data_IF_421437772482
#
_entry.id   IF_421437772482
#
_cell.length_a   1.000
_cell.length_b   1.000
_cell.length_c   1.000
_cell.angle_alpha   90.00
_cell.angle_beta   90.00
_cell.angle_gamma   90.00
#
_symmetry.space_group_name_H-M   'P 1'
#
loop_
_entity.id
_entity.type
_entity.pdbx_description
1 polymer ?
#
# COMPACT_ATOMS: atom_id res chain seq x y z
N UNK A 1 -16.75 53.52 7.93
CA UNK A 1 -15.97 53.82 8.95
C UNK A 1 -14.15 53.65 9.06
N UNK A 2 -13.62 54.23 8.59
CA UNK A 2 -12.13 54.14 8.53
C UNK A 2 -11.34 53.90 9.70
N UNK A 3 -10.09 53.43 9.99
CA UNK A 3 -8.77 53.62 10.18
C UNK A 3 -7.83 52.09 9.88
N UNK A 4 -6.55 51.80 9.34
CA UNK A 4 -5.48 53.12 9.14
C UNK A 4 -4.42 52.99 10.28
N UNK A 5 -3.38 52.35 9.99
CA UNK A 5 -1.90 52.58 10.62
C UNK A 5 -1.71 51.76 11.96
N UNK A 6 -0.51 51.20 12.32
CA UNK A 6 0.87 51.16 11.64
C UNK A 6 1.75 50.42 11.66
N UNK A 7 2.90 49.97 10.58
CA UNK A 7 4.67 51.11 11.01
C UNK A 7 5.17 50.23 12.26
N UNK A 8 6.68 49.99 11.81
CA UNK A 8 7.45 50.17 11.19
C UNK A 8 9.13 49.38 11.17
N UNK A 9 9.64 49.13 10.22
CA UNK A 9 11.19 48.70 10.76
C UNK A 9 11.78 49.65 12.11
N UNK A 10 12.74 48.90 12.85
CA UNK A 10 14.42 49.54 13.07
C UNK A 10 15.09 48.61 12.52
N UNK A 11 16.28 49.11 11.29
CA UNK A 11 17.67 48.77 11.37
C UNK A 11 18.40 49.85 12.13
N UNK A 12 19.54 49.11 13.17
CA UNK A 12 20.52 49.37 13.52
C UNK A 12 21.72 48.58 13.26
N UNK A 13 22.98 48.81 12.71
CA UNK A 13 23.70 48.43 12.40
C UNK A 13 25.01 48.25 13.87
N UNK A 14 25.61 47.15 13.88
CA UNK A 14 27.14 47.50 14.71
C UNK A 14 28.14 46.18 14.26
N UNK A 15 29.46 46.71 14.04
CA UNK A 15 30.32 45.93 14.10
C UNK A 15 30.66 44.94 14.83
N UNK A 16 31.24 43.77 13.90
CA UNK A 16 32.25 43.04 14.16
C UNK A 16 32.30 42.17 15.67
N UNK A 17 31.50 41.11 15.35
CA UNK A 17 31.92 39.85 16.35
C UNK A 17 31.92 38.67 15.56
N UNK A 18 33.05 37.67 14.91
CA UNK A 18 33.29 36.50 14.15
C UNK A 18 32.99 35.55 15.26
N UNK A 19 31.79 34.97 14.96
CA UNK A 19 31.64 33.73 15.33
C UNK A 19 31.21 32.59 14.18
N UNK A 20 31.89 31.21 13.88
CA UNK A 20 31.75 30.69 13.15
C UNK A 20 30.68 30.26 12.94
N UNK A 21 29.84 30.24 12.11
CA UNK A 21 28.59 29.64 11.91
C UNK A 21 29.14 28.32 10.87
N UNK A 22 29.55 27.00 11.89
CA UNK A 22 29.32 25.84 10.89
C UNK A 22 28.02 25.70 10.74
N UNK A 23 27.83 24.97 9.10
CA UNK A 23 26.91 24.58 8.98
C UNK A 23 26.88 22.93 8.99
N UNK A 24 25.37 23.02 10.43
CA UNK A 24 25.44 21.46 10.64
C UNK A 24 24.53 21.32 9.74
N UNK A 25 25.25 20.44 8.63
CA UNK A 25 24.87 19.42 7.30
C UNK A 25 23.83 18.29 8.20
N UNK A 26 22.69 18.35 7.61
CA UNK A 26 22.02 17.31 8.88
C UNK A 26 21.87 15.84 7.81
N UNK A 27 22.94 15.57 8.45
CA UNK A 27 22.92 13.67 8.77
C UNK A 27 22.18 12.77 7.47
N UNK A 28 22.88 12.81 6.23
CA UNK A 28 22.34 11.50 5.93
C UNK A 28 22.34 10.56 6.59
N UNK A 29 20.67 9.54 6.81
CA UNK A 29 20.61 8.55 7.55
C UNK A 29 21.98 7.31 7.12
N UNK A 30 23.04 7.36 7.48
CA UNK A 30 23.43 6.07 7.68
C UNK A 30 23.35 4.84 8.59
N UNK A 31 22.79 3.99 8.09
CA UNK A 31 22.29 2.65 8.48
C UNK A 31 22.91 2.15 9.27
N UNK A 32 22.94 2.30 11.11
CA UNK A 32 23.25 1.65 12.03
C UNK A 32 23.31 0.20 12.09
N UNK A 33 24.85 -0.40 12.05
CA UNK A 33 24.94 -2.00 12.49
C UNK A 33 25.69 -2.30 13.53
N UNK A 34 25.11 -3.43 14.22
CA UNK A 34 26.14 -3.64 15.13
C UNK A 34 27.39 -4.29 14.45
N UNK A 35 28.27 -4.66 15.95
CA UNK A 35 29.51 -4.97 15.42
C UNK A 35 29.78 -6.45 14.39
N UNK A 36 28.89 -6.92 13.70
CA UNK A 36 28.68 -8.23 13.29
C UNK A 36 27.68 -7.87 12.13
N UNK A 37 27.64 -6.94 11.84
CA UNK A 37 27.04 -6.51 10.19
C UNK A 37 25.50 -6.41 10.79
N UNK A 38 24.73 -6.56 11.57
CA UNK A 38 23.63 -6.47 11.55
C UNK A 38 22.81 -5.34 11.91
N UNK A 39 21.46 -5.09 11.30
CA UNK A 39 20.71 -3.96 11.36
C UNK A 39 20.07 -3.52 12.97
N UNK A 40 20.41 -2.42 13.59
CA UNK A 40 20.03 -2.10 14.48
C UNK A 40 19.15 -0.99 14.12
N UNK A 41 17.94 -1.29 14.37
CA UNK A 41 16.28 -0.06 14.46
C UNK A 41 15.96 0.81 15.59
N UNK A 42 15.66 1.92 15.33
CA UNK A 42 15.56 1.91 16.85
C UNK A 42 13.78 3.12 16.75
N UNK A 43 12.99 1.88 17.49
CA UNK A 43 11.29 3.09 18.05
C UNK A 43 11.59 4.55 17.91
N UNK A 44 11.02 4.83 16.59
CA UNK A 44 10.57 6.13 17.19
C UNK A 44 9.78 6.74 17.35
N UNK A 45 8.55 6.05 17.38
CA UNK A 45 7.08 6.05 18.14
C UNK A 45 6.70 4.79 19.45
N UNK A 46 6.21 4.72 20.36
CA UNK A 46 5.80 3.53 20.72
C UNK A 46 4.49 2.76 20.16
N UNK A 47 5.23 1.56 19.79
CA UNK A 47 4.63 0.19 18.46
C UNK A 47 4.86 -0.73 19.10
N UNK A 48 4.25 -2.14 18.50
CA UNK A 48 4.06 -3.54 19.01
C UNK A 48 4.92 -4.25 17.70
N UNK A 49 5.70 -5.08 18.47
CA UNK A 49 6.87 -6.19 17.68
C UNK A 49 5.59 -7.57 17.58
N UNK A 50 5.43 -7.96 16.32
CA UNK A 50 4.47 -9.13 16.32
C UNK A 50 5.29 -10.29 15.65
N UNK A 51 4.59 -11.58 16.02
CA UNK A 51 5.08 -12.58 15.27
C UNK A 51 4.17 -12.46 13.77
N UNK A 52 3.43 -11.68 13.42
CA UNK A 52 3.04 -11.74 12.09
C UNK A 52 2.60 -10.68 11.67
N UNK A 53 1.77 -9.93 10.35
CA UNK A 53 1.24 -8.70 9.83
C UNK A 53 0.56 -8.51 10.03
N UNK A 54 -1.04 -9.46 11.43
CA UNK A 54 -2.12 -9.37 11.58
C UNK A 54 -1.85 -8.04 12.54
N UNK A 55 -3.05 -7.85 12.36
CA UNK A 55 -3.56 -6.29 13.09
C UNK A 55 -3.38 -7.03 14.91
N UNK A 56 -2.40 -6.01 15.61
CA UNK A 56 -2.45 -6.72 17.03
C UNK A 56 -3.86 -6.36 17.48
N UNK A 57 -4.38 -5.87 17.41
CA UNK A 57 -5.87 -6.14 18.33
C UNK A 57 -6.05 -7.73 18.25
N UNK A 58 -5.94 -8.12 17.04
CA UNK A 58 -5.99 -9.73 16.86
C UNK A 58 -5.04 -10.89 17.19
N UNK A 59 -4.05 -10.03 17.61
CA UNK A 59 -2.89 -10.91 18.04
C UNK A 59 -3.01 -11.90 19.39
N UNK A 60 -2.81 -12.78 19.59
CA UNK A 60 -3.15 -13.28 21.09
C UNK A 60 -1.63 -12.22 21.80
N UNK A 61 -1.71 -12.29 23.11
CA UNK A 61 -0.37 -11.72 24.24
C UNK A 61 0.72 -12.39 23.74
N UNK A 62 0.86 -13.27 23.83
CA UNK A 62 1.71 -14.42 22.84
C UNK A 62 2.46 -13.75 21.99
N UNK A 63 1.53 -13.13 20.94
CA UNK A 63 2.45 -12.90 19.43
C UNK A 63 2.76 -11.47 19.21
N UNK A 64 2.67 -10.70 20.56
CA UNK A 64 2.58 -9.39 20.57
C UNK A 64 3.49 -8.59 21.71
N UNK A 65 4.51 -7.90 21.76
CA UNK A 65 4.91 -7.11 22.46
C UNK A 65 4.95 -5.36 22.31
N UNK A 66 4.50 -4.80 23.22
CA UNK A 66 4.91 -3.68 23.39
C UNK A 66 6.47 -3.10 23.41
N UNK A 67 6.64 -2.40 22.30
CA UNK A 67 8.28 -1.63 21.95
C UNK A 67 7.90 0.10 22.51
N UNK A 68 8.36 0.23 23.37
CA UNK A 68 8.17 1.76 23.95
C UNK A 68 9.18 2.05 22.66
N UNK A 69 9.01 4.09 22.88
CA UNK A 69 10.06 4.89 22.20
C UNK A 69 10.86 4.91 22.64
N UNK A 70 11.97 4.70 21.42
CA UNK A 70 13.35 4.54 21.87
C UNK A 70 13.96 3.76 21.97
N UNK A 71 13.16 1.97 21.97
CA UNK A 71 13.63 0.76 21.86
C UNK A 71 15.03 0.71 20.96
N UNK A 72 15.86 0.01 21.22
CA UNK A 72 16.10 -0.68 20.12
C UNK A 72 16.44 -2.29 19.67
N UNK A 73 16.52 -2.64 18.58
CA UNK A 73 15.84 -3.57 18.06
C UNK A 73 16.98 -4.26 17.02
N UNK A 74 17.70 -5.19 17.32
CA UNK A 74 18.52 -5.75 16.27
C UNK A 74 18.30 -6.92 15.89
N UNK A 75 18.12 -6.42 14.18
CA UNK A 75 17.68 -7.75 13.29
C UNK A 75 18.43 -8.42 12.34
N UNK A 76 18.66 -9.53 12.10
CA UNK A 76 19.38 -10.18 10.94
C UNK A 76 18.63 -10.26 9.68
N UNK A 77 18.74 -10.25 8.42
CA UNK A 77 17.91 -10.43 7.37
C UNK A 77 16.34 -9.95 7.34
N UNK A 78 17.15 -8.53 7.34
CA UNK A 78 15.56 -7.56 7.23
C UNK A 78 14.91 -7.58 5.70
N UNK A 79 13.80 -8.16 5.62
CA UNK A 79 12.60 -8.14 4.48
C UNK A 79 11.54 -7.12 4.33
N UNK A 80 11.30 -6.62 3.45
CA UNK A 80 9.62 -5.55 3.63
C UNK A 80 8.60 -6.83 3.13
N UNK A 81 7.55 -7.01 3.83
CA UNK A 81 6.33 -7.15 3.63
C UNK A 81 5.36 -6.82 3.76
N UNK A 82 4.66 -5.68 2.92
CA UNK A 82 4.02 -4.76 3.06
C UNK A 82 4.19 -3.47 3.92
N UNK A 83 3.38 -3.32 4.56
CA UNK A 83 3.54 -2.17 5.63
C UNK A 83 5.23 -2.60 6.79
N UNK A 84 4.91 -3.95 7.10
CA UNK A 84 5.92 -4.22 7.72
C UNK A 84 7.14 -4.45 7.36
N UNK A 85 8.24 -4.40 7.89
CA UNK A 85 9.34 -5.13 8.01
C UNK A 85 9.47 -6.30 8.81
N UNK A 86 9.89 -7.72 8.29
CA UNK A 86 10.42 -9.00 8.51
C UNK A 86 11.77 -9.02 9.20
N UNK A 87 12.52 -8.98 10.28
CA UNK A 87 13.57 -9.59 10.25
C UNK A 87 13.86 -10.63 11.74
N UNK A 88 14.74 -11.06 11.78
CA UNK A 88 15.00 -12.38 12.07
C UNK A 88 15.75 -11.33 13.71
N UNK A 89 15.06 -11.46 15.13
CA UNK A 89 15.52 -11.03 16.08
C UNK A 89 16.97 -11.56 16.59
N UNK A 90 18.07 -11.05 16.46
CA UNK A 90 19.71 -10.85 17.26
C UNK A 90 19.64 -11.03 18.70
N UNK A 91 18.70 -10.44 19.23
CA UNK A 91 18.80 -10.17 20.57
C UNK A 91 17.27 -10.35 21.06
N UNK A 92 17.05 -10.62 22.37
CA UNK A 92 15.70 -10.45 22.84
C UNK A 92 15.04 -8.58 23.12
N UNK A 93 14.16 -8.51 22.45
CA UNK A 93 13.44 -7.23 22.83
C UNK A 93 13.15 -7.04 24.17
N UNK A 94 13.91 -6.13 24.66
CA UNK A 94 13.41 -5.39 25.92
C UNK A 94 12.38 -4.91 26.72
N UNK A 95 11.65 -5.84 27.71
CA UNK A 95 10.59 -5.76 28.08
C UNK A 95 9.57 -7.23 27.25
N UNK A 96 10.15 -7.69 26.24
CA UNK A 96 8.91 -8.48 25.49
C UNK A 96 9.50 -10.50 26.28
N UNK A 97 8.55 -10.80 26.95
CA UNK A 97 8.82 -11.84 27.58
C UNK A 97 8.52 -13.15 26.85
N UNK A 98 7.29 -12.84 26.10
CA UNK A 98 6.86 -14.45 25.08
C UNK A 98 7.97 -15.10 24.31
N UNK A 99 7.99 -16.59 24.57
CA UNK A 99 8.97 -17.56 24.02
C UNK A 99 9.06 -16.78 22.10
N UNK A 100 7.78 -16.86 22.25
CA UNK A 100 7.29 -16.72 20.37
C UNK A 100 8.23 -15.11 19.75
N UNK A 101 8.53 -14.50 20.78
CA UNK A 101 9.32 -13.11 19.79
C UNK A 101 10.81 -13.35 20.70
N UNK A 102 11.75 -14.25 20.88
CA UNK A 102 12.30 -14.68 21.47
C UNK A 102 13.93 -14.63 20.43
N UNK A 103 15.42 -14.46 20.83
CA UNK A 103 16.40 -14.50 20.17
C UNK A 103 16.66 -15.56 19.25
N UNK A 104 16.71 -15.20 17.51
CA UNK A 104 16.16 -16.12 16.95
C UNK A 104 14.96 -16.74 15.94
N UNK A 105 14.01 -15.86 17.05
CA UNK A 105 12.34 -16.06 16.06
C UNK A 105 12.20 -14.76 15.13
N UNK A 106 12.10 -14.76 14.37
CA UNK A 106 11.17 -13.86 13.18
C UNK A 106 10.17 -12.30 14.03
N UNK A 107 10.52 -11.10 13.99
CA UNK A 107 9.30 -10.41 14.40
C UNK A 107 9.17 -9.44 13.02
N UNK A 108 8.62 -8.81 13.12
CA UNK A 108 7.28 -8.11 12.45
C UNK A 108 7.18 -6.30 12.80
N UNK A 109 7.54 -5.70 12.08
CA UNK A 109 7.97 -4.41 12.77
C UNK A 109 7.39 -3.13 11.70
N UNK A 110 6.26 -2.17 12.13
CA UNK A 110 5.85 -1.19 11.56
C UNK A 110 6.89 -0.47 11.06
N UNK A 111 7.16 -0.58 9.85
CA UNK A 111 8.14 0.41 9.05
C UNK A 111 8.43 2.05 9.55
N UNK A 112 7.00 2.09 9.51
CA UNK A 112 7.24 3.31 9.46
C UNK A 112 7.15 4.19 11.43
N UNK A 113 7.08 3.38 12.11
CA UNK A 113 7.09 3.25 13.92
C UNK A 113 8.83 3.14 14.23
N UNK A 114 9.79 2.47 13.22
CA UNK A 114 11.49 2.67 13.20
C UNK A 114 12.42 3.91 12.20
N UNK A 115 13.27 4.00 13.09
CA UNK A 115 14.69 4.87 12.32
C UNK A 115 15.83 3.93 11.92
N UNK A 116 16.56 4.06 11.20
CA UNK A 116 18.00 3.71 10.89
C UNK A 116 18.00 2.10 10.21
N UNK A 117 16.91 2.09 8.73
CA UNK A 117 16.64 1.16 8.35
C UNK A 117 17.73 1.55 7.11
N UNK A 118 18.87 0.63 6.59
CA UNK A 118 19.40 0.24 5.38
C UNK A 118 18.34 0.01 4.16
N UNK A 119 17.21 -0.94 4.12
CA UNK A 119 16.17 -1.00 3.41
C UNK A 119 15.74 0.38 2.69
N UNK A 120 15.75 0.68 1.15
CA UNK A 120 15.49 1.51 0.57
C UNK A 120 14.03 2.72 1.61
N UNK A 121 13.98 3.18 1.58
CA UNK A 121 12.70 3.79 2.17
C UNK A 121 11.56 3.72 0.80
N UNK A 122 10.76 3.42 0.80
CA UNK A 122 9.88 3.21 -0.20
C UNK A 122 9.27 4.50 0.05
N UNK A 123 9.70 5.37 -1.09
CA UNK A 123 9.18 6.74 -1.12
C UNK A 123 7.98 7.20 -0.14
N UNK A 124 8.23 8.04 0.75
CA UNK A 124 6.32 8.53 1.29
C UNK A 124 5.55 8.54 0.52
N UNK A 125 4.25 8.26 0.67
CA UNK A 125 3.26 7.92 -0.55
C UNK A 125 3.15 9.65 -1.06
N UNK A 126 2.99 10.49 -0.35
CA UNK A 126 3.42 12.56 -0.68
C UNK A 126 4.27 11.99 -1.84
N UNK A 127 5.78 11.75 -2.07
CA UNK A 127 6.57 12.03 -2.81
C UNK A 127 6.47 11.23 -4.17
N UNK A 128 5.49 10.41 -4.68
CA UNK A 128 5.24 10.07 -5.67
C UNK A 128 4.79 10.40 -6.44
N UNK A 129 5.24 10.18 -7.91
CA UNK A 129 4.35 10.40 -9.23
C UNK A 129 2.32 10.17 -8.52
N UNK A 130 1.33 10.42 -8.84
CA UNK A 130 -0.18 10.37 -8.38
C UNK A 130 -0.41 9.07 -8.79
N UNK A 131 -0.21 8.69 -10.10
CA UNK A 131 -0.40 7.34 -10.53
C UNK A 131 0.64 6.20 -10.21
N UNK A 132 1.79 6.52 -9.16
CA UNK A 132 3.11 5.56 -9.50
C UNK A 132 2.50 4.46 -8.44
N UNK A 133 2.36 2.58 -9.52
CA UNK A 133 1.96 1.71 -8.79
C UNK A 133 2.83 1.17 -7.37
N UNK A 134 3.64 2.02 -7.20
CA UNK A 134 4.30 1.37 -5.91
C UNK A 134 3.45 2.52 -4.46
N UNK A 135 2.84 3.27 -5.46
CA UNK A 135 1.80 3.91 -4.02
C UNK A 135 0.79 2.53 -3.54
N UNK A 136 0.36 1.70 -4.25
CA UNK A 136 -0.52 0.52 -4.13
C UNK A 136 -0.03 -0.62 -3.32
N UNK A 137 1.46 -0.59 -3.04
CA UNK A 137 2.40 -1.16 -2.10
C UNK A 137 1.46 -1.49 -0.69
N UNK A 138 1.54 -2.97 -0.58
CA UNK A 138 0.78 -3.13 0.80
C UNK A 138 -0.64 -2.31 1.31
N UNK A 139 -1.26 -2.26 0.01
CA UNK A 139 -2.55 -1.59 0.23
C UNK A 139 -4.15 -2.64 0.30
N UNK A 140 -3.20 -4.12 -0.70
CA UNK A 140 -3.63 -5.22 -0.18
C UNK A 140 -2.68 -6.52 -0.16
N UNK A 141 -3.19 -7.40 0.80
CA UNK A 141 -2.42 -8.62 1.44
C UNK A 141 -2.58 -9.28 -0.17
N UNK A 142 -1.33 -10.33 0.02
CA UNK A 142 -0.74 -11.42 -0.98
C UNK A 142 -2.22 -11.69 -1.70
N UNK A 143 -3.20 -12.60 -0.74
CA UNK A 143 -4.31 -13.47 -1.73
C UNK A 143 -5.24 -12.48 -1.91
N UNK A 144 -5.84 -11.17 -1.40
CA UNK A 144 -6.43 -9.85 -1.97
C UNK A 144 -5.91 -9.52 -3.33
N UNK A 145 -4.89 -9.20 -3.38
CA UNK A 145 -3.84 -8.73 -4.46
C UNK A 145 -4.08 -9.67 -5.36
N UNK A 146 -4.19 -10.68 -4.93
CA UNK A 146 -4.12 -12.15 -6.40
C UNK A 146 -5.05 -12.31 -7.40
N UNK A 147 -6.59 -11.91 -6.56
CA UNK A 147 -7.98 -11.86 -7.06
C UNK A 147 -7.86 -10.21 -7.62
N UNK A 148 -7.08 -9.55 -7.25
CA UNK A 148 -7.07 -7.34 -8.03
C UNK A 148 -6.38 -8.22 -9.00
N UNK A 149 -5.44 -8.15 -9.14
CA UNK A 149 -4.62 -8.55 -10.37
C UNK A 149 -5.49 -9.83 -11.50
N UNK A 150 -6.21 -10.06 -11.26
CA UNK A 150 -7.61 -11.08 -11.92
C UNK A 150 -8.00 -10.42 -12.30
N UNK A 151 -8.86 -9.02 -11.62
CA UNK A 151 -9.92 -8.60 -12.02
C UNK A 151 -8.97 -7.70 -13.27
N UNK A 152 -7.99 -7.01 -13.06
CA UNK A 152 -7.07 -6.20 -13.78
C UNK A 152 -6.51 -7.04 -14.94
N UNK A 153 -6.37 -8.61 -15.06
CA UNK A 153 -6.07 -8.86 -16.43
C UNK A 153 -7.27 -9.66 -17.17
N UNK A 154 -8.41 -9.57 -16.29
CA UNK A 154 -9.94 -9.23 -17.14
C UNK A 154 -10.17 -8.47 -18.01
N UNK A 155 -10.20 -7.30 -16.98
CA UNK A 155 -10.09 -5.59 -17.68
C UNK A 155 -9.19 -5.66 -18.78
N UNK A 156 -8.08 -6.16 -18.82
CA UNK A 156 -7.22 -5.84 -20.06
C UNK A 156 -6.70 -4.67 -19.47
N UNK A 157 -6.69 -4.11 -18.30
CA UNK A 157 -5.44 -3.15 -17.65
C UNK A 157 -3.56 -3.61 -17.03
N UNK A 158 -3.89 -4.82 -16.43
CA UNK A 158 -2.78 -5.21 -15.98
C UNK A 158 -1.37 -5.18 -16.87
N UNK A 159 -0.21 -4.12 -16.48
CA UNK A 159 0.81 -4.20 -17.33
C UNK A 159 0.66 -3.08 -18.35
N UNK A 160 -0.46 -1.88 -18.70
CA UNK A 160 -0.58 -0.96 -19.59
C UNK A 160 -0.17 -0.02 -18.40
N UNK A 161 0.51 1.10 -19.32
CA UNK A 161 0.88 2.64 -18.56
C UNK A 161 1.40 1.92 -17.17
N UNK A 162 0.63 2.63 -16.23
CA UNK A 162 1.50 2.30 -14.89
C UNK A 162 0.42 1.37 -14.03
N UNK A 163 0.87 -0.04 -14.53
CA UNK A 163 0.10 -1.31 -14.84
C UNK A 163 -1.80 -1.32 -14.32
N UNK A 164 -1.93 -0.14 -14.85
CA UNK A 164 -3.39 -0.06 -14.92
C UNK A 164 -3.86 1.26 -14.28
N UNK A 165 -3.24 1.69 -13.18
CA UNK A 165 -3.99 2.86 -12.17
C UNK A 165 -4.31 3.81 -13.11
N UNK A 166 -3.78 4.33 -14.60
CA UNK A 166 -3.70 5.45 -15.28
C UNK A 166 -4.07 5.25 -16.57
N UNK A 167 -5.07 4.16 -16.99
CA UNK A 167 -5.75 3.25 -17.99
C UNK A 167 -6.90 3.96 -17.89
N UNK A 168 -7.45 4.48 -19.07
CA UNK A 168 -9.15 4.89 -19.09
C UNK A 168 -9.63 4.30 -20.60
N UNK A 169 -10.82 3.70 -20.59
CA UNK A 169 -11.06 2.91 -21.83
C UNK A 169 -11.22 3.46 -23.04
N UNK A 170 -10.98 2.27 -23.92
CA UNK A 170 -10.01 2.37 -25.20
C UNK A 170 -8.65 2.56 -24.66
N UNK A 171 -8.28 1.97 -24.13
CA UNK A 171 -6.85 1.80 -23.46
C UNK A 171 -5.38 2.90 -23.54
N UNK A 172 -6.53 4.19 -23.18
CA UNK A 172 -5.51 5.45 -23.59
C UNK A 172 -5.04 5.53 -22.04
N UNK A 173 -4.22 6.59 -21.67
CA UNK A 173 -3.91 7.00 -20.34
C UNK A 173 -4.12 8.40 -20.28
N UNK A 174 -4.41 8.58 -19.08
CA UNK A 174 -4.21 9.87 -17.83
C UNK A 174 -2.92 10.02 -17.31
N UNK A 175 -2.80 11.40 -17.06
CA UNK A 175 -1.50 11.90 -16.35
C UNK A 175 -1.30 11.77 -14.68
N UNK A 176 -2.51 12.26 -14.43
CA UNK A 176 -2.81 12.12 -13.28
C UNK A 176 -3.92 11.72 -11.83
N UNK A 177 -3.35 10.87 -11.18
CA UNK A 177 -4.40 9.70 -9.85
C UNK A 177 -5.21 10.54 -8.98
N UNK A 178 -4.66 11.71 -8.81
CA UNK A 178 -5.48 12.53 -7.84
C UNK A 178 -7.06 12.63 -7.76
N UNK A 179 -7.14 11.94 -8.81
CA UNK A 179 -8.97 12.42 -8.78
C UNK A 179 -9.45 11.31 -10.09
N UNK A 180 -10.54 10.73 -10.15
CA UNK A 180 -10.90 9.98 -11.19
C UNK A 180 -11.56 11.04 -12.37
N UNK A 181 -10.80 10.47 -13.45
CA UNK A 181 -10.83 11.51 -14.89
C UNK A 181 -11.69 11.89 -15.16
N UNK A 182 -13.19 11.03 -14.86
CA UNK A 182 -14.21 11.62 -15.56
C UNK A 182 -14.56 11.83 -16.83
N UNK A 183 -14.05 11.09 -17.62
CA UNK A 183 -13.99 11.46 -18.93
C UNK A 183 -14.13 10.32 -19.75
N UNK A 184 -15.21 10.66 -20.78
CA UNK A 184 -15.99 9.98 -21.47
C UNK A 184 -15.07 9.52 -22.70
N UNK A 185 -14.90 8.07 -22.87
CA UNK A 185 -14.01 7.43 -24.41
C UNK A 185 -15.25 6.60 -24.61
N UNK A 186 -15.04 6.87 -26.55
CA UNK A 186 -16.25 5.64 -26.90
C UNK A 186 -14.70 5.21 -28.19
N UNK A 187 -15.94 3.72 -28.38
CA UNK A 187 -15.25 3.02 -28.99
C UNK A 187 -15.93 1.79 -29.90
N UNK A 188 -15.96 1.00 -30.99
CA UNK A 188 -17.22 0.18 -31.15
C UNK A 188 -18.30 0.61 -30.91
N UNK A 189 -18.65 1.41 -31.07
CA UNK A 189 -20.41 1.73 -30.59
C UNK A 189 -20.61 1.97 -29.05
N UNK A 190 -19.94 1.63 -28.15
CA UNK A 190 -19.93 1.76 -26.85
C UNK A 190 -19.09 3.10 -26.32
N UNK A 191 -19.74 4.03 -25.40
CA UNK A 191 -19.09 5.12 -24.81
C UNK A 191 -18.94 4.79 -23.11
N UNK A 192 -17.70 4.87 -22.34
CA UNK A 192 -17.61 4.15 -21.11
C UNK A 192 -16.77 5.65 -20.41
N UNK A 193 -17.24 5.64 -19.01
CA UNK A 193 -15.78 6.77 -18.54
C UNK A 193 -14.96 5.90 -17.45
N UNK A 194 -15.30 4.47 -17.89
CA UNK A 194 -14.32 3.62 -17.23
C UNK A 194 -12.93 4.21 -17.09
N UNK A 195 -12.43 3.61 -15.99
CA UNK A 195 -10.78 4.20 -15.40
C UNK A 195 -9.94 3.96 -14.16
N UNK A 196 -8.80 3.57 -14.80
CA UNK A 196 -8.21 3.16 -13.28
C UNK A 196 -7.92 1.82 -13.89
N UNK A 197 -7.55 1.12 -12.75
CA UNK A 197 -6.97 -0.51 -13.09
C UNK A 197 -7.89 -1.76 -13.04
N UNK A 198 -9.13 -1.03 -12.41
CA UNK A 198 -10.32 -1.88 -11.89
C UNK A 198 -11.69 -1.38 -12.60
N UNK A 199 -11.27 -0.22 -13.46
CA UNK A 199 -11.97 0.43 -14.74
C UNK A 199 -13.53 0.74 -13.93
N UNK A 200 -13.56 1.71 -12.89
CA UNK A 200 -14.39 1.97 -12.09
C UNK A 200 -14.80 3.02 -13.08
N UNK A 201 -16.31 3.36 -12.67
CA UNK A 201 -17.07 3.87 -13.67
C UNK A 201 -17.24 5.45 -12.74
N UNK A 202 -17.52 6.63 -13.06
CA UNK A 202 -17.03 7.86 -12.18
C UNK A 202 -17.93 7.59 -10.92
N UNK A 203 -19.81 7.32 -11.79
CA UNK A 203 -20.63 7.25 -10.53
C UNK A 203 -20.31 6.30 -9.44
N UNK A 204 -20.09 5.20 -9.97
CA UNK A 204 -19.51 4.02 -8.92
C UNK A 204 -18.25 4.82 -7.82
N UNK A 205 -17.18 5.37 -8.17
CA UNK A 205 -16.25 5.83 -7.80
C UNK A 205 -16.75 6.95 -6.05
N UNK A 206 -17.68 7.72 -7.24
CA UNK A 206 -18.12 8.92 -6.22
C UNK A 206 -19.11 8.23 -5.13
N UNK A 207 -19.42 7.15 -5.27
CA UNK A 207 -20.36 6.27 -4.39
C UNK A 207 -19.28 5.39 -3.30
N UNK A 208 -18.04 5.66 -3.41
CA UNK A 208 -16.54 4.63 -2.71
C UNK A 208 -16.74 5.93 -1.33
N UNK A 209 -16.36 6.91 -1.65
CA UNK A 209 -16.09 8.29 -0.68
C UNK A 209 -14.77 7.86 -0.46
N UNK A 210 -14.05 7.58 -1.72
CA UNK A 210 -12.30 7.71 -1.41
C UNK A 210 -11.46 9.38 -1.72
N UNK A 211 -10.41 9.05 -0.68
CA UNK A 211 -10.07 10.57 -0.76
C UNK A 211 -9.22 11.15 -1.97
N UNK A 212 -9.11 10.58 -2.98
CA UNK A 212 -8.45 10.18 -4.44
C UNK A 212 -8.25 9.28 -5.04
N UNK A 213 -8.21 9.21 -5.98
CA UNK A 213 -7.89 7.67 -7.24
C UNK A 213 -6.46 7.35 -7.62
N UNK A 214 -5.59 7.74 -6.13
CA UNK A 214 -4.60 6.99 -6.36
C UNK A 214 -4.60 5.43 -6.14
N UNK A 215 -3.43 4.93 -6.84
CA UNK A 215 -3.21 3.14 -6.53
C UNK A 215 -3.78 2.81 -5.72
N UNK A 216 -3.08 2.94 -4.42
CA UNK A 216 -3.67 2.26 -3.21
C UNK A 216 -5.00 2.41 -2.84
N UNK A 217 -6.09 3.63 -3.57
CA UNK A 217 -7.44 4.31 -3.16
C UNK A 217 -8.24 2.99 -4.38
N UNK A 218 -7.51 3.00 -5.30
CA UNK A 218 -8.07 2.44 -6.43
C UNK A 218 -8.28 0.50 -5.75
N UNK A 219 -7.13 0.07 -5.32
CA UNK A 219 -7.12 -0.96 -4.32
C UNK A 219 -8.18 -1.57 -3.64
N UNK A 220 -8.24 -0.19 -2.72
CA UNK A 220 -9.10 -0.35 -1.61
C UNK A 220 -10.93 -0.16 -1.72
N UNK A 221 -11.08 0.52 -2.86
CA UNK A 221 -12.00 0.70 -3.91
C UNK A 221 -12.55 -0.20 -4.46
N UNK A 222 -11.69 -1.34 -5.33
CA UNK A 222 -12.40 -2.75 -5.49
C UNK A 222 -12.41 -3.90 -4.78
N UNK A 223 -11.69 -3.81 -3.39
CA UNK A 223 -11.97 -4.75 -2.08
C UNK A 223 -13.73 -4.40 -1.94
N UNK A 224 -13.30 -2.87 -1.35
CA UNK A 224 -15.14 -2.55 -1.05
C UNK A 224 -16.59 -3.27 -2.12
N UNK A 225 -15.72 -2.92 -3.43
CA UNK A 225 -17.06 -3.47 -3.96
C UNK A 225 -16.85 -4.91 -4.12
N UNK A 226 -15.95 -5.62 -4.17
CA UNK A 226 -15.94 -7.26 -3.87
C UNK A 226 -16.90 -7.64 -2.35
N UNK A 227 -16.17 -6.94 -1.66
CA UNK A 227 -17.30 -7.22 -0.30
C UNK A 227 -18.61 -6.85 -0.58
N UNK A 228 -19.23 -5.82 -1.13
CA UNK A 228 -20.80 -5.51 -1.37
C UNK A 228 -21.18 -6.70 -2.12
N UNK A 229 -20.36 -7.41 -3.12
CA UNK A 229 -21.07 -8.65 -3.65
C UNK A 229 -21.19 -9.73 -2.68
N UNK A 230 -20.49 -9.50 -1.53
CA UNK A 230 -20.76 -11.00 -0.67
C UNK A 230 -19.75 -11.90 -0.53
N UNK A 231 -18.36 -10.97 -1.25
CA UNK A 231 -17.69 -12.02 -1.32
C UNK A 231 -16.75 -11.33 -0.29
N UNK A 232 -16.19 -13.21 0.30
CA UNK A 232 -14.92 -12.61 1.18
C UNK A 232 -13.36 -13.54 0.96
N UNK A 233 -12.31 -12.74 0.85
CA UNK A 233 -10.98 -13.29 0.32
C UNK A 233 -10.61 -13.33 1.80
N UNK A 234 -9.76 -14.67 1.70
CA UNK A 234 -8.93 -15.73 2.78
C UNK A 234 -7.62 -14.92 2.72
N UNK A 235 -7.28 -14.42 3.88
CA UNK A 235 -6.35 -13.41 4.18
C UNK A 235 -4.72 -14.08 3.75
N UNK A 236 -4.56 -15.73 3.87
CA UNK A 236 -3.93 -16.37 4.96
C UNK A 236 -3.47 -17.62 3.87
N UNK A 237 -4.51 -18.11 2.73
CA UNK A 237 -4.38 -18.94 1.64
C UNK A 237 -5.05 -18.47 0.15
N UNK A 238 -4.68 -19.29 -0.72
CA UNK A 238 -5.39 -19.31 -2.05
C UNK A 238 -6.89 -19.50 -1.58
N UNK A 239 -7.97 -19.02 -2.77
CA UNK A 239 -9.24 -19.37 -2.56
C UNK A 239 -8.96 -20.37 -3.13
N UNK A 240 -9.93 -21.78 -2.46
CA UNK A 240 -10.12 -23.32 -3.70
C UNK A 240 -11.11 -22.79 -4.67
N UNK A 241 -11.30 -23.72 -5.45
CA UNK A 241 -11.84 -23.85 -6.90
C UNK A 241 -13.45 -23.38 -6.42
N UNK A 242 -14.42 -23.57 -5.94
CA UNK A 242 -15.38 -23.49 -5.46
C UNK A 242 -15.78 -22.08 -4.61
N UNK A 243 -14.82 -21.48 -4.22
CA UNK A 243 -14.54 -20.07 -3.35
C UNK A 243 -14.41 -19.11 -4.47
N UNK A 244 -13.81 -19.26 -5.41
CA UNK A 244 -13.06 -18.73 -6.90
C UNK A 244 -14.29 -18.29 -7.81
N UNK A 245 -14.76 -19.76 -8.05
CA UNK A 245 -16.03 -19.76 -8.99
C UNK A 245 -17.11 -18.73 -8.34
N UNK A 246 -17.40 -19.38 -6.80
CA UNK A 246 -18.76 -18.19 -6.22
C UNK A 246 -18.07 -16.91 -6.20
N UNK A 247 -16.94 -16.49 -6.25
CA UNK A 247 -16.41 -15.04 -6.45
C UNK A 247 -16.46 -14.18 -7.44
N UNK A 248 -15.83 -15.01 -9.05
CA UNK A 248 -16.62 -14.99 -10.06
C UNK A 248 -17.66 -14.31 -10.58
N UNK A 249 -18.41 -15.40 -9.95
CA UNK A 249 -20.28 -15.04 -10.27
C UNK A 249 -20.67 -13.95 -9.45
N UNK A 250 -20.49 -13.76 -8.03
CA UNK A 250 -20.71 -12.43 -7.89
C UNK A 250 -20.18 -11.46 -7.85
N UNK A 251 -19.14 -11.58 -8.07
CA UNK A 251 -18.41 -9.79 -8.90
C UNK A 251 -18.33 -9.92 -10.10
N UNK A 252 -19.08 -10.35 -11.01
CA UNK A 252 -19.20 -9.65 -12.37
C UNK A 252 -20.00 -8.85 -13.06
N UNK A 253 -21.34 -8.87 -11.70
CA UNK A 253 -21.93 -7.82 -12.10
C UNK A 253 -21.13 -6.63 -11.96
N UNK A 254 -20.03 -6.23 -11.46
CA UNK A 254 -18.93 -4.94 -11.33
C UNK A 254 -18.34 -5.35 -12.15
N UNK A 255 -18.02 -5.91 -12.77
CA UNK A 255 -16.82 -5.96 -13.57
C UNK A 255 -16.94 -7.18 -14.99
N UNK A 256 -17.34 -6.43 -16.09
CA UNK A 256 -18.42 -6.92 -17.11
C UNK A 256 -17.35 -8.24 -17.72
N UNK A 257 -16.08 -8.09 -18.01
CA UNK A 257 -15.16 -9.17 -18.38
C UNK A 257 -15.02 -10.40 -17.67
N UNK A 258 -15.47 -10.22 -16.65
CA UNK A 258 -15.39 -11.68 -16.10
C UNK A 258 -16.54 -12.81 -16.20
N UNK A 259 -16.41 -14.16 -15.71
CA UNK A 259 -17.15 -14.81 -16.34
C UNK A 259 -18.12 -14.63 -15.30
N UNK A 260 -19.48 -14.94 -15.80
CA UNK A 260 -19.98 -16.02 -16.46
C UNK A 260 -20.62 -15.00 -17.98
N UNK A 261 -20.13 -13.24 -17.93
CA UNK A 261 -20.50 -13.01 -19.09
C UNK A 261 -21.22 -12.22 -19.12
N UNK A 262 -22.07 -11.11 -18.06
CA UNK A 262 -23.55 -10.71 -17.99
C UNK A 262 -23.88 -10.03 -19.16
N UNK A 263 -22.98 -9.24 -19.81
CA UNK A 263 -23.46 -7.95 -20.19
C UNK A 263 -23.10 -7.90 -21.36
N UNK A 264 -22.57 -9.08 -22.38
CA UNK A 264 -22.46 -9.39 -23.84
C UNK A 264 -21.40 -8.97 -24.09
N UNK A 265 -20.40 -8.19 -23.50
CA UNK A 265 -19.27 -8.07 -23.96
C UNK A 265 -18.03 -9.67 -23.68
N UNK A 266 -17.34 -9.73 -24.64
CA UNK A 266 -16.47 -10.46 -24.71
C UNK A 266 -15.90 -10.66 -23.07
N UNK A 267 -15.92 -11.89 -22.78
CA UNK A 267 -15.09 -12.44 -21.08
C UNK A 267 -14.19 -13.75 -21.45
N UNK A 268 -13.49 -13.83 -20.46
CA UNK A 268 -12.92 -14.91 -19.97
C UNK A 268 -13.76 -15.49 -19.52
N UNK A 269 -13.34 -17.30 -19.56
CA UNK A 269 -13.51 -18.50 -19.57
C UNK A 269 -13.17 -18.44 -17.91
N UNK A 270 -14.31 -19.32 -16.86
CA UNK A 270 -14.17 -19.93 -15.64
C UNK A 270 -12.42 -20.30 -15.48
N UNK A 271 -12.02 -21.16 -16.51
CA UNK A 271 -11.14 -21.73 -16.25
C UNK A 271 -9.79 -21.12 -16.60
N UNK A 272 -9.86 -20.16 -17.55
CA UNK A 272 -8.83 -19.11 -17.56
C UNK A 272 -8.90 -18.18 -16.55
N UNK A 273 -9.43 -17.82 -16.34
CA UNK A 273 -9.34 -16.59 -14.76
C UNK A 273 -9.02 -17.53 -14.02
N UNK A 274 -9.25 -18.71 -13.20
CA UNK A 274 -8.57 -19.62 -12.39
C UNK A 274 -7.07 -19.76 -12.32
N UNK A 275 -6.73 -19.89 -14.26
CA UNK A 275 -5.91 -20.11 -13.89
C UNK A 275 -4.39 -18.92 -13.96
N UNK A 276 -4.75 -17.72 -14.15
CA UNK A 276 -4.53 -16.16 -13.92
C UNK A 276 -4.28 -16.28 -12.38
N UNK A 277 -5.41 -16.44 -11.45
CA UNK A 277 -5.53 -16.75 -9.98
C UNK A 277 -4.65 -16.81 -9.60
N UNK A 278 -4.17 -18.69 -9.89
CA UNK A 278 -3.32 -19.31 -9.18
C UNK A 278 -2.07 -19.27 -9.58
N UNK A 279 -1.78 -18.46 -11.18
CA UNK A 279 -0.38 -18.13 -10.97
C UNK A 279 0.30 -16.90 -10.56
N UNK A 280 -0.94 -15.85 -9.59
CA UNK A 280 -0.81 -15.19 -8.67
C UNK A 280 -0.72 -15.58 -7.39
N UNK A 281 -1.80 -15.91 -6.49
CA UNK A 281 -1.61 -16.42 -5.85
C UNK A 281 -0.77 -18.05 -5.05
N UNK A 282 -0.49 -18.82 -6.34
CA UNK A 282 0.24 -19.96 -5.50
C UNK A 282 -0.36 -20.76 -5.48
N UNK A 283 -1.70 -21.12 -6.07
CA UNK A 283 -2.50 -22.54 -6.07
C UNK A 283 -2.02 -23.17 -7.37
#
# INVERSE_FOLDING_TARGET
MQRRIYAALIAAVCAGCAVDSQEESESSSDAIRDANGREVITANVATVAKTSTQDSSQLAAAQKCAVPKGTKITIASPSVIGRHVRGRLAAAIPGCSTSQLATGKDVYLFRDHFDGWSVPATPSPSNLPSCSPQRAAGAAGRYPKALLDTIATAEGTRGRGEDGYNVIFTYKYFSSCTQHPRRVMCSGGLCSDASGRYQFLSTTWSRLGLPSFNPENQERGALKLVSQRGVSVPPSRAMSATEFSNAMDRISYEWASLPPGRYGQPSYSLSAMRSRYCGFAGC
#
